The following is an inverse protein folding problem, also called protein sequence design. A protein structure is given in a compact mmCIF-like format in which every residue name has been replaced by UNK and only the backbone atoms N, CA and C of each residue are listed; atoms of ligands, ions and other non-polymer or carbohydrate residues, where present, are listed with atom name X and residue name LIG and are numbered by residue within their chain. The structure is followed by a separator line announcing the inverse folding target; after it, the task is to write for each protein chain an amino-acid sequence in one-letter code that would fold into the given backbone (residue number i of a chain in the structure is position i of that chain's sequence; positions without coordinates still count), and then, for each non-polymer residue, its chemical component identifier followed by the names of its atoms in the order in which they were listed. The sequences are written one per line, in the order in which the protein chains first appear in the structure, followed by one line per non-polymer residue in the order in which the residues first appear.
data_IF_583520261140
#
_entry.id   IF_583520261140
#
_cell.length_a   1.000
_cell.length_b   1.000
_cell.length_c   1.000
_cell.angle_alpha   90.00
_cell.angle_beta   90.00
_cell.angle_gamma   90.00
#
_symmetry.space_group_name_H-M   'P 1'
#
loop_
_entity.id
_entity.type
_entity.pdbx_description
1 polymer ?
#
# COMPACT_ATOMS: atom_id res chain seq x y z
N UNK A 1 -0.91 -18.66 1.74
CA UNK A 1 -0.83 -18.16 -0.01
C UNK A 1 1.04 -17.54 -0.19
N UNK A 2 1.50 -16.99 -0.74
CA UNK A 2 2.86 -16.53 -0.93
C UNK A 2 2.59 -15.10 -2.02
N UNK A 3 2.82 -14.24 -1.63
CA UNK A 3 2.64 -12.85 -2.61
C UNK A 3 3.79 -12.58 -2.86
N UNK A 4 4.03 -12.14 -4.63
CA UNK A 4 5.03 -11.64 -4.89
C UNK A 4 4.94 -10.30 -5.68
N UNK A 5 5.75 -9.30 -5.12
CA UNK A 5 5.91 -8.16 -5.77
C UNK A 5 5.74 -7.72 -7.08
N UNK A 6 4.84 -6.80 -7.77
CA UNK A 6 4.81 -7.29 -9.18
C UNK A 6 5.81 -6.05 -9.62
N UNK A 7 7.26 -6.77 -9.60
CA UNK A 7 8.29 -5.80 -10.63
C UNK A 7 8.49 -6.06 -11.92
N UNK A 8 7.72 -6.86 -12.32
CA UNK A 8 7.97 -7.40 -13.65
C UNK A 8 7.34 -7.22 -14.86
N UNK A 9 7.48 -7.47 -15.86
CA UNK A 9 6.26 -7.80 -16.63
C UNK A 9 4.71 -8.11 -16.99
N UNK A 10 3.59 -7.74 -17.03
CA UNK A 10 2.86 -8.91 -16.98
C UNK A 10 2.34 -9.90 -17.53
N UNK A 11 3.52 -10.45 -18.73
CA UNK A 11 3.31 -11.72 -18.96
C UNK A 11 4.33 -12.67 -18.12
N UNK A 12 5.23 -12.26 -17.69
CA UNK A 12 6.54 -12.76 -16.74
C UNK A 12 5.05 -13.06 -15.24
N UNK A 13 4.40 -11.89 -14.88
CA UNK A 13 4.16 -12.21 -13.57
C UNK A 13 2.71 -13.49 -13.76
N UNK A 14 2.17 -12.96 -15.13
CA UNK A 14 1.19 -14.40 -15.48
C UNK A 14 1.98 -15.66 -15.18
N UNK A 15 3.08 -15.85 -15.86
CA UNK A 15 4.08 -17.42 -15.75
C UNK A 15 4.56 -17.50 -14.36
N UNK A 16 4.92 -16.13 -13.46
CA UNK A 16 5.35 -16.66 -12.44
C UNK A 16 4.12 -17.27 -11.65
N UNK A 17 2.64 -16.55 -11.58
CA UNK A 17 1.46 -17.10 -10.87
C UNK A 17 1.01 -18.53 -11.55
N UNK A 18 0.91 -18.76 -12.31
CA UNK A 18 0.37 -20.17 -13.18
C UNK A 18 1.29 -20.86 -12.70
N UNK A 19 2.83 -20.57 -12.62
CA UNK A 19 3.55 -21.71 -12.22
C UNK A 19 3.66 -22.10 -10.90
N UNK A 20 3.59 -21.34 -9.76
CA UNK A 20 3.43 -21.28 -8.81
C UNK A 20 2.27 -21.49 -7.72
N UNK A 21 0.95 -20.64 -8.32
CA UNK A 21 -0.11 -20.56 -7.58
C UNK A 21 0.34 -19.59 -6.52
N UNK A 22 0.89 -18.61 -6.75
CA UNK A 22 0.80 -17.27 -5.92
C UNK A 22 0.00 -16.17 -6.53
N UNK A 23 0.17 -15.68 -5.50
CA UNK A 23 -1.05 -13.99 -5.21
C UNK A 23 -0.28 -12.84 -5.85
N UNK A 24 -0.33 -11.59 -6.33
CA UNK A 24 0.26 -10.65 -6.36
C UNK A 24 0.18 -9.59 -5.37
N UNK A 25 1.66 -8.79 -5.28
CA UNK A 25 1.93 -7.28 -4.58
C UNK A 25 1.82 -6.48 -5.71
N UNK A 26 0.63 -5.95 -6.01
CA UNK A 26 0.50 -4.54 -6.63
C UNK A 26 1.16 -3.66 -6.09
N UNK A 27 2.13 -2.84 -6.65
CA UNK A 27 3.00 -1.47 -6.42
C UNK A 27 2.47 -0.52 -7.34
N UNK A 28 0.88 -0.41 -8.37
CA UNK A 28 0.31 0.64 -9.07
C UNK A 28 -0.10 1.80 -7.75
N UNK A 29 -0.44 1.19 -6.79
CA UNK A 29 -1.35 2.26 -6.21
C UNK A 29 -0.15 2.88 -4.99
N UNK A 30 1.18 2.40 -5.11
CA UNK A 30 2.02 3.41 -4.50
C UNK A 30 2.07 4.65 -5.29
N UNK A 31 2.03 4.68 -6.59
CA UNK A 31 2.29 5.63 -7.17
C UNK A 31 1.42 6.74 -7.28
N UNK A 32 2.09 8.08 -6.94
CA UNK A 32 0.91 9.01 -7.11
C UNK A 32 0.09 9.10 -8.69
N UNK A 33 0.62 9.34 -9.72
CA UNK A 33 -0.23 9.27 -10.78
C UNK A 33 -0.93 8.76 -10.87
N UNK A 34 -1.36 7.04 -10.40
CA UNK A 34 -2.33 6.14 -10.29
C UNK A 34 -3.32 6.98 -9.30
N UNK A 35 -2.95 7.23 -8.10
CA UNK A 35 -3.49 8.24 -7.31
C UNK A 35 -4.17 8.85 -7.44
N UNK A 36 -3.72 9.88 -8.64
CA UNK A 36 -4.66 10.98 -9.00
C UNK A 36 -5.50 10.70 -9.97
N UNK A 37 -5.52 9.72 -10.92
CA UNK A 37 -6.18 9.20 -11.62
C UNK A 37 -7.25 7.71 -10.88
N UNK A 38 -7.62 8.01 -10.21
CA UNK A 38 -8.11 6.73 -8.86
C UNK A 38 -8.76 5.64 -10.15
N UNK A 39 -10.02 6.04 -10.16
CA UNK A 39 -11.36 5.61 -11.39
C UNK A 39 -10.74 4.78 -12.15
N UNK A 40 -9.91 5.15 -13.05
CA UNK A 40 -9.42 4.73 -14.36
C UNK A 40 -8.00 3.69 -14.39
N UNK A 41 -7.17 4.22 -13.02
CA UNK A 41 -6.38 3.11 -12.60
C UNK A 41 -6.97 1.94 -12.02
N UNK A 42 -8.02 2.24 -10.69
CA UNK A 42 -8.70 1.06 -10.38
C UNK A 42 -9.29 0.02 -12.09
N UNK A 43 -10.12 0.90 -12.76
CA UNK A 43 -10.21 -0.32 -14.25
C UNK A 43 -9.27 -0.73 -14.93
N UNK A 44 -8.06 0.18 -15.23
CA UNK A 44 -7.25 -1.09 -15.63
C UNK A 44 -6.16 -2.09 -15.40
N UNK A 45 -6.14 -1.70 -13.58
CA UNK A 45 -5.91 -2.69 -12.88
C UNK A 45 -6.64 -3.90 -13.02
N UNK A 46 -7.63 -3.58 -12.54
CA UNK A 46 -9.01 -4.86 -12.70
C UNK A 46 -8.74 -5.93 -14.25
N UNK A 47 -8.38 -5.08 -15.50
CA UNK A 47 -8.58 -5.74 -15.99
C UNK A 47 -7.00 -6.15 -16.64
N UNK A 48 -6.01 -5.87 -15.67
CA UNK A 48 -4.77 -6.43 -15.89
C UNK A 48 -4.25 -7.42 -15.31
N UNK A 49 -5.30 -7.85 -13.74
CA UNK A 49 -5.69 -9.51 -12.78
C UNK A 49 -6.66 -10.18 -13.52
N UNK A 50 -7.25 -9.29 -14.55
CA UNK A 50 -8.25 -10.85 -15.36
C UNK A 50 -6.89 -11.23 -16.45
N UNK A 51 -6.23 -10.28 -17.05
CA UNK A 51 -5.24 -11.17 -17.97
C UNK A 51 -4.42 -12.13 -17.47
N UNK A 52 -3.80 -11.47 -16.70
CA UNK A 52 -2.80 -12.10 -15.48
C UNK A 52 -3.84 -13.34 -14.91
N UNK A 53 -5.12 -13.67 -14.69
CA UNK A 53 -5.32 -14.78 -14.15
C UNK A 53 -5.52 -15.16 -12.85
N UNK A 54 -5.58 -14.38 -12.09
CA UNK A 54 -5.60 -14.14 -10.40
C UNK A 54 -6.60 -13.55 -10.14
N UNK A 55 -6.87 -13.39 -8.59
CA UNK A 55 -7.92 -12.68 -7.42
C UNK A 55 -7.14 -12.55 -6.42
N UNK A 56 -5.96 -13.03 -6.52
CA UNK A 56 -5.50 -13.28 -4.87
C UNK A 56 -4.63 -11.94 -5.00
N UNK A 57 -5.30 -10.65 -4.37
CA UNK A 57 -4.08 -9.58 -4.84
C UNK A 57 -3.83 -9.16 -3.14
N UNK A 58 -2.72 -8.43 -3.04
CA UNK A 58 -2.47 -7.31 -1.87
C UNK A 58 -2.04 -6.04 -2.44
N UNK A 59 -2.41 -5.29 -1.73
CA UNK A 59 -1.76 -3.85 -2.67
C UNK A 59 -0.50 -3.21 -1.32
N UNK A 60 0.50 -2.48 -1.86
CA UNK A 60 1.61 -1.74 -1.74
C UNK A 60 1.12 -0.76 -1.40
N UNK A 61 1.03 -0.14 -0.22
CA UNK A 61 0.34 1.28 -0.06
C UNK A 61 1.64 2.08 -0.20
N UNK A 62 1.12 3.79 -0.89
CA UNK A 62 2.44 4.94 -0.97
C UNK A 62 3.59 4.83 0.25
N UNK A 63 4.66 4.87 -0.52
CA UNK A 63 5.50 4.97 0.37
C UNK A 63 6.76 6.22 0.21
N UNK A 64 6.27 6.43 -1.13
CA UNK A 64 7.13 7.60 -1.98
C UNK A 64 6.56 9.22 -1.67
N UNK A 65 7.67 10.16 -1.11
CA UNK A 65 6.95 11.78 -0.65
C UNK A 65 6.26 11.37 0.27
N UNK A 66 5.95 10.37 1.13
CA UNK A 66 4.68 10.08 2.22
C UNK A 66 5.42 9.99 3.22
N UNK A 67 4.76 10.37 4.30
CA UNK A 67 5.17 9.99 5.66
C UNK A 67 4.49 10.15 6.97
N UNK A 68 3.79 8.98 7.75
CA UNK A 68 2.76 9.38 8.75
C UNK A 68 3.52 10.03 9.83
N UNK A 69 4.68 10.08 9.92
CA UNK A 69 5.63 10.50 10.95
C UNK A 69 6.41 11.67 10.65
N UNK A 70 6.08 12.74 10.36
CA UNK A 70 6.38 13.91 9.69
C UNK A 70 6.06 15.00 10.28
N UNK A 71 7.36 15.56 10.84
CA UNK A 71 7.34 16.83 11.39
C UNK A 71 6.48 17.86 11.19
N UNK A 72 6.05 18.51 9.48
CA UNK A 72 5.34 18.74 8.81
C UNK A 72 3.82 18.29 9.25
N UNK A 73 3.11 19.21 9.16
CA UNK A 73 1.37 18.79 9.29
C UNK A 73 0.86 18.36 7.77
N UNK A 74 1.47 19.07 7.07
CA UNK A 74 0.89 19.25 5.56
C UNK A 74 1.30 17.90 4.81
N UNK A 75 2.58 17.42 4.99
CA UNK A 75 3.01 16.11 4.41
C UNK A 75 2.62 15.07 5.26
N UNK A 76 2.01 15.15 6.66
CA UNK A 76 1.13 14.27 7.26
C UNK A 76 -0.45 14.45 6.60
N UNK A 77 -1.01 15.52 6.65
CA UNK A 77 -1.97 15.62 5.58
C UNK A 77 -2.10 15.18 3.99
N UNK A 78 -1.23 15.44 3.26
CA UNK A 78 -0.65 14.34 1.94
C UNK A 78 -0.82 13.07 2.10
N UNK A 79 -0.10 12.71 3.27
CA UNK A 79 0.28 11.31 3.12
C UNK A 79 -1.41 10.57 3.80
N UNK A 80 -2.65 10.88 4.55
CA UNK A 80 -3.49 10.68 5.12
C UNK A 80 -4.57 10.81 3.52
N UNK A 81 -3.95 11.68 2.55
CA UNK A 81 -5.01 11.78 1.48
C UNK A 81 -4.60 10.36 0.73
N UNK A 82 -3.14 10.17 0.30
CA UNK A 82 -2.99 9.41 0.13
C UNK A 82 -3.08 7.52 0.00
N UNK A 83 -3.29 7.25 1.66
CA UNK A 83 -3.32 6.56 2.35
C UNK A 83 -4.78 6.29 2.20
N UNK A 84 -5.55 7.14 2.09
CA UNK A 84 -7.37 6.84 1.93
C UNK A 84 -7.22 6.72 0.40
N UNK A 85 -6.74 6.72 -1.10
CA UNK A 85 -7.06 7.13 -2.04
C UNK A 85 -6.76 5.19 -2.09
N UNK A 86 -5.56 5.20 -1.59
CA UNK A 86 -5.20 3.50 -1.35
C UNK A 86 -6.05 2.43 -0.86
N UNK A 87 -6.21 2.58 0.16
CA UNK A 87 -7.34 2.28 1.02
C UNK A 87 -8.59 2.14 -0.13
N UNK A 88 -9.12 3.07 -0.80
CA UNK A 88 -10.30 2.73 -1.40
C UNK A 88 -10.27 1.86 -2.97
N UNK A 89 -8.74 1.87 -3.15
CA UNK A 89 -8.50 1.37 -4.68
C UNK A 89 -8.37 -0.50 -3.88
N UNK A 90 -7.91 -0.39 -3.02
CA UNK A 90 -7.83 -1.74 -2.21
C UNK A 90 -9.75 -2.36 -2.10
N UNK A 91 -10.12 -1.22 -1.21
CA UNK A 91 -11.93 -2.08 -1.35
C UNK A 91 -12.56 -2.19 -2.63
N UNK A 92 -12.38 -1.50 -3.67
CA UNK A 92 -13.03 -1.69 -5.26
C UNK A 92 -12.12 -2.56 -5.32
N UNK A 93 -10.89 -3.23 -5.61
CA UNK A 93 -10.24 -4.37 -6.40
C UNK A 93 -10.36 -5.84 -5.54
N UNK A 94 -11.02 -5.63 -4.12
CA UNK A 94 -10.82 -6.51 -3.53
C UNK A 94 -9.61 -7.63 -2.89
N UNK A 95 -8.82 -6.78 -2.55
CA UNK A 95 -7.60 -6.93 -2.15
C UNK A 95 -7.90 -7.41 -0.48
N UNK A 96 -7.21 -8.04 -0.22
CA UNK A 96 -7.02 -9.25 0.59
C UNK A 96 -6.24 -8.32 2.11
N UNK A 97 -5.39 -7.48 1.62
CA UNK A 97 -4.76 -6.38 2.35
C UNK A 97 -3.86 -5.72 1.89
N UNK A 98 -3.10 -4.57 2.05
CA UNK A 98 -2.79 -3.46 2.24
C UNK A 98 -1.59 -3.24 2.97
N UNK A 99 -0.30 -3.42 2.56
CA UNK A 99 0.93 -2.85 3.03
C UNK A 99 1.07 -1.61 3.42
N UNK A 100 1.51 -1.20 4.65
CA UNK A 100 1.77 0.34 4.87
C UNK A 100 3.16 0.57 5.28
N UNK A 101 4.43 1.64 5.22
CA UNK A 101 5.13 1.60 5.64
C UNK A 101 4.81 2.97 7.05
N UNK A 102 5.66 2.92 8.34
CA UNK A 102 5.43 3.38 8.86
C UNK A 102 6.25 4.68 9.06
N UNK A 103 6.85 5.32 8.21
CA UNK A 103 7.93 6.07 8.10
C UNK A 103 8.99 6.12 8.90
N UNK A 104 9.33 5.37 9.58
CA UNK A 104 10.24 5.53 10.52
C UNK A 104 12.03 5.64 9.77
N UNK A 105 12.32 6.76 10.10
CA UNK A 105 13.66 6.94 9.87
C UNK A 105 14.60 7.21 11.09
N UNK A 106 15.78 6.55 11.13
CA UNK A 106 16.52 6.63 12.48
C UNK A 106 17.63 7.41 12.87
N UNK A 107 17.95 8.16 11.20
CA UNK A 107 18.59 9.25 11.39
C UNK A 107 17.60 10.68 11.60
N UNK A 108 16.26 10.63 11.48
CA UNK A 108 15.88 12.00 11.29
C UNK A 108 14.97 11.84 12.41
N UNK A 109 14.28 11.03 13.26
CA UNK A 109 13.67 10.69 14.53
C UNK A 109 13.87 10.05 15.98
N UNK A 110 13.98 10.77 16.76
CA UNK A 110 13.71 9.72 18.15
C UNK A 110 12.78 8.53 18.09
N UNK A 111 13.32 7.93 18.74
CA UNK A 111 12.07 6.11 18.61
C UNK A 111 11.20 6.98 19.21
N UNK A 112 11.11 7.70 20.45
CA UNK A 112 9.79 8.06 21.31
C UNK A 112 8.80 8.37 20.31
N UNK A 113 9.79 9.82 19.69
CA UNK A 113 8.60 10.87 18.77
C UNK A 113 8.16 10.10 17.74
N UNK A 114 9.10 9.26 17.10
CA UNK A 114 8.30 8.57 16.46
C UNK A 114 6.78 7.22 16.77
N UNK A 115 7.12 6.47 17.90
CA UNK A 115 6.64 6.01 18.41
C UNK A 115 5.13 6.36 18.55
N UNK A 116 5.03 7.96 19.38
CA UNK A 116 3.84 8.86 19.80
C UNK A 116 3.32 9.10 18.61
N UNK A 117 3.95 9.99 17.33
CA UNK A 117 3.59 10.21 16.11
C UNK A 117 2.88 9.51 15.46
N UNK A 118 4.04 9.07 15.49
CA UNK A 118 2.96 6.95 14.31
C UNK A 118 1.69 6.38 14.93
N UNK A 119 2.00 6.49 15.77
CA UNK A 119 0.25 5.63 16.63
C UNK A 119 -0.60 7.28 16.74
N UNK A 120 -0.42 8.20 16.92
CA UNK A 120 -1.52 9.22 16.63
C UNK A 120 -2.21 9.36 15.13
N UNK A 121 -1.09 8.98 13.94
CA UNK A 121 -1.31 8.61 12.45
C UNK A 121 -2.54 7.80 12.05
N UNK A 122 -1.94 6.83 12.73
CA UNK A 122 -2.65 5.20 12.71
C UNK A 122 -3.54 5.28 13.44
N UNK A 123 -4.12 5.62 14.94
CA UNK A 123 -5.37 5.74 15.30
C UNK A 123 -6.39 6.48 14.34
N UNK A 124 -6.09 7.68 13.44
CA UNK A 124 -6.64 8.40 12.92
C UNK A 124 -6.98 8.15 11.80
N UNK A 125 -6.31 7.20 10.57
CA UNK A 125 -6.39 6.33 9.65
C UNK A 125 -7.25 5.51 9.79
N UNK A 126 -7.41 4.77 10.95
CA UNK A 126 -7.70 3.54 10.84
C UNK A 126 -9.52 3.53 11.42
N UNK A 127 -9.59 4.51 12.03
CA UNK A 127 -11.07 5.01 12.62
C UNK A 127 -12.12 4.91 11.29
N UNK A 128 -13.26 4.12 11.92
CA UNK A 128 -14.33 3.37 10.75
C UNK A 128 -13.44 2.61 9.57
N UNK A 129 -12.15 2.20 9.66
CA UNK A 129 -12.20 1.49 9.03
C UNK A 129 -12.06 -0.29 9.01
N UNK A 130 -12.22 -1.23 7.97
CA UNK A 130 -11.85 -2.82 8.46
C UNK A 130 -10.79 -3.33 8.53
N UNK A 131 -10.54 -3.90 9.67
CA UNK A 131 -9.14 -4.13 10.36
C UNK A 131 -8.47 -5.35 9.23
N UNK A 132 -9.14 -6.38 8.94
CA UNK A 132 -9.13 -6.99 7.91
C UNK A 132 -8.20 -6.67 6.44
N UNK A 133 -7.78 -5.26 6.35
CA UNK A 133 -7.11 -5.10 5.14
C UNK A 133 -6.08 -4.25 5.62
N UNK A 134 -5.72 -4.02 6.56
CA UNK A 134 -4.35 -3.24 6.89
C UNK A 134 -3.17 -3.97 7.65
N UNK A 135 -1.98 -3.61 7.13
CA UNK A 135 -0.87 -4.40 7.81
C UNK A 135 0.50 -2.92 7.91
N UNK A 136 0.64 -3.36 9.05
CA UNK A 136 2.05 -2.19 9.05
C UNK A 136 3.26 -3.02 8.94
N UNK A 137 4.23 -2.59 7.64
CA UNK A 137 5.34 -3.04 7.93
C UNK A 137 6.21 -2.17 8.81
N UNK A 138 6.37 -2.81 10.39
CA UNK A 138 7.24 -2.02 10.89
C UNK A 138 8.86 -2.17 10.71
N UNK A 139 9.21 -2.09 9.62
CA UNK A 139 10.11 -2.58 8.50
C UNK A 139 11.69 -2.10 9.63
N UNK A 140 12.36 -2.62 9.98
CA UNK A 140 13.81 -2.37 10.31
C UNK A 140 13.96 -2.18 12.44
N UNK A 141 13.63 -3.58 12.89
CA UNK A 141 13.90 -4.03 13.58
C UNK A 141 15.10 -4.93 13.40
N UNK A 142 16.52 -4.08 13.10
CA UNK A 142 17.81 -5.05 13.38
C UNK A 142 18.69 -3.89 14.70
#
# INVERSE_FOLDING_TARGET
MIYISHLVLDDEMKALVNEYGTGIESIDFSISDNLDQLSDSIKTYWQKMKEIGTRDLILHGPFLDVNPCAYDSLVREATMTRFNQCYEAGLQLGAKKIVFHSGMNPYVYYKEYWAEHVAKFWKKFIKNKTEHYLEMDAGWEK
#
